data_IF_293403190556
#
_entry.id   IF_293403190556
#
_cell.length_a   1.000
_cell.length_b   1.000
_cell.length_c   1.000
_cell.angle_alpha   90.00
_cell.angle_beta   90.00
_cell.angle_gamma   90.00
#
_symmetry.space_group_name_H-M   'P 1'
#
loop_
_entity.id
_entity.type
_entity.pdbx_description
1 polymer ?
#
# COMPACT_ATOMS: atom_id res chain seq x y z
N UNK A 1 -20.78 7.28 12.33
CA UNK A 1 -19.10 6.76 11.99
C UNK A 1 -18.53 5.72 11.63
N UNK A 2 -19.26 4.37 11.94
CA UNK A 2 -19.47 2.90 11.15
C UNK A 2 -19.06 3.02 10.27
N UNK A 3 -19.83 3.11 9.10
CA UNK A 3 -20.48 3.58 8.21
C UNK A 3 -19.04 4.44 6.96
N UNK A 4 -18.66 5.22 7.56
CA UNK A 4 -17.39 6.16 6.89
C UNK A 4 -16.26 5.19 7.25
N UNK A 5 -16.27 5.02 8.58
CA UNK A 5 -14.77 3.69 8.63
C UNK A 5 -14.93 2.48 7.96
N UNK A 6 -15.92 2.31 7.83
CA UNK A 6 -15.79 1.27 6.72
C UNK A 6 -15.41 1.58 5.04
N UNK A 7 -16.38 2.39 4.82
CA UNK A 7 -15.87 3.27 3.69
C UNK A 7 -14.77 3.30 3.27
N UNK A 8 -13.84 4.05 4.49
CA UNK A 8 -12.53 4.69 4.11
C UNK A 8 -11.29 3.48 3.73
N UNK A 9 -12.10 2.27 5.02
CA UNK A 9 -11.05 1.31 4.74
C UNK A 9 -11.40 0.40 3.03
N UNK A 10 -12.21 0.33 2.81
CA UNK A 10 -12.50 -0.03 1.18
C UNK A 10 -12.33 0.31 0.63
N UNK A 11 -12.02 1.94 0.74
CA UNK A 11 -11.88 2.73 -0.59
C UNK A 11 -10.45 2.68 -0.69
N UNK A 12 -9.50 2.79 0.55
CA UNK A 12 -8.27 3.13 0.49
C UNK A 12 -7.73 0.80 0.43
N UNK A 13 -8.48 0.40 0.45
CA UNK A 13 -8.21 -0.99 -0.39
C UNK A 13 -7.92 -0.90 -1.47
N UNK A 14 -9.10 -0.19 -2.34
CA UNK A 14 -9.67 0.20 -3.79
C UNK A 14 -8.25 0.96 -4.00
N UNK A 15 -8.14 1.66 -3.97
CA UNK A 15 -6.45 2.83 -4.51
C UNK A 15 -5.37 1.70 -4.14
N UNK A 16 -4.81 0.94 -3.23
CA UNK A 16 -4.12 -0.30 -3.14
C UNK A 16 -4.39 -1.33 -4.38
N UNK A 17 -5.49 -1.80 -4.45
CA UNK A 17 -5.89 -2.43 -5.74
C UNK A 17 -5.42 -1.69 -7.30
N UNK A 18 -5.70 -0.35 -7.44
CA UNK A 18 -5.39 0.40 -8.85
C UNK A 18 -3.67 0.22 -8.78
N UNK A 19 -3.34 1.02 -7.46
CA UNK A 19 -1.83 0.69 -7.61
C UNK A 19 -0.80 -0.82 -8.10
N UNK A 20 -2.09 -2.11 -7.45
CA UNK A 20 -1.57 -2.98 -7.97
C UNK A 20 -1.44 -3.43 -9.46
N UNK A 21 -2.73 -2.94 -9.93
CA UNK A 21 -3.12 -3.10 -11.49
C UNK A 21 -1.73 -2.04 -12.50
N UNK A 22 -1.73 -1.06 -11.60
CA UNK A 22 -0.46 -0.34 -12.61
C UNK A 22 0.71 -0.67 -12.09
N UNK A 23 1.11 -1.23 -13.32
CA UNK A 23 2.40 -2.16 -14.40
C UNK A 23 3.85 -1.78 -13.55
N UNK A 24 3.85 -0.98 -12.31
CA UNK A 24 5.46 -0.34 -11.98
C UNK A 24 5.22 -0.43 -10.89
N UNK A 25 4.59 -0.68 -10.07
CA UNK A 25 4.34 -0.79 -8.54
C UNK A 25 4.01 -1.93 -8.04
N UNK A 26 4.17 -2.85 -8.34
CA UNK A 26 3.82 -4.24 -7.98
C UNK A 26 5.38 -3.94 -6.69
N UNK A 27 4.94 -4.00 -5.53
CA UNK A 27 6.31 -4.44 -4.26
C UNK A 27 6.42 -5.87 -4.18
N UNK A 28 7.66 -6.65 -4.53
CA UNK A 28 7.54 -8.04 -4.28
C UNK A 28 7.29 -8.33 -2.96
N UNK A 29 6.42 -8.63 -2.88
CA UNK A 29 6.36 -9.49 -1.02
C UNK A 29 7.24 -10.81 -0.98
N UNK A 30 8.39 -11.09 0.16
CA UNK A 30 8.61 -12.66 0.07
C UNK A 30 7.23 -13.54 -0.15
N UNK A 31 7.63 -15.04 -0.77
CA UNK A 31 6.53 -15.53 -1.82
C UNK A 31 5.49 -16.36 -0.59
N UNK A 32 5.41 -16.24 0.64
CA UNK A 32 4.53 -16.68 1.55
C UNK A 32 3.34 -16.13 2.00
N UNK A 33 2.88 -15.13 1.31
CA UNK A 33 1.58 -14.58 1.39
C UNK A 33 1.10 -14.58 0.21
N UNK A 34 0.22 -15.64 0.03
CA UNK A 34 -0.28 -16.18 -1.04
C UNK A 34 -2.10 -16.52 -0.69
N UNK A 35 -2.95 -15.13 -0.50
CA UNK A 35 -4.49 -15.61 0.06
C UNK A 35 -5.37 -15.97 -1.40
N UNK A 36 -5.69 -16.79 -1.51
CA UNK A 36 -6.75 -17.48 -2.66
C UNK A 36 -8.14 -16.94 -2.05
N UNK A 37 -8.50 -16.09 -3.15
CA UNK A 37 -9.58 -15.39 -3.02
C UNK A 37 -11.12 -15.95 -4.05
N UNK A 38 -12.23 -16.42 -4.25
CA UNK A 38 -12.93 -16.86 -5.08
C UNK A 38 -12.40 -17.98 -5.90
N UNK A 39 -11.39 -18.96 -5.36
CA UNK A 39 -10.64 -19.87 -5.84
C UNK A 39 -9.48 -19.88 -6.86
N UNK A 40 -8.97 -18.47 -6.46
CA UNK A 40 -8.03 -17.96 -7.60
C UNK A 40 -7.19 -17.49 -6.71
N UNK A 41 -5.65 -17.67 -6.52
CA UNK A 41 -4.30 -17.82 -6.22
C UNK A 41 -4.19 -16.22 -6.20
N UNK A 42 -4.10 -15.32 -5.67
CA UNK A 42 -3.75 -13.71 -5.74
C UNK A 42 -2.13 -13.94 -5.56
N UNK A 43 -1.58 -13.50 -6.36
CA UNK A 43 -0.33 -12.73 -6.66
C UNK A 43 -0.08 -11.97 -4.97
N UNK A 44 0.99 -12.63 -4.55
CA UNK A 44 1.55 -11.83 -3.43
C UNK A 44 1.72 -10.43 -3.32
N UNK A 45 2.07 -9.59 -4.30
CA UNK A 45 2.07 -8.27 -4.64
C UNK A 45 0.57 -7.56 -4.76
N UNK A 46 -0.52 -8.23 -4.81
CA UNK A 46 -1.47 -7.75 -4.75
C UNK A 46 -1.95 -7.78 -3.86
N UNK A 47 -2.11 -8.58 -2.80
CA UNK A 47 -2.51 -8.75 -1.77
C UNK A 47 -1.87 -8.09 -0.95
N UNK A 48 -0.50 -7.82 -0.67
CA UNK A 48 0.21 -6.60 -0.45
C UNK A 48 -0.66 -4.87 -0.65
N UNK A 49 -0.73 -4.61 -1.47
CA UNK A 49 -1.22 -3.36 -2.13
C UNK A 49 -2.79 -3.42 -1.31
N UNK A 50 -3.70 -4.33 -1.39
CA UNK A 50 -4.77 -4.02 -0.65
C UNK A 50 -4.24 -4.06 0.79
N UNK A 51 -3.86 -4.72 1.41
CA UNK A 51 -3.33 -3.75 3.07
C UNK A 51 -2.58 -2.92 3.27
N UNK A 52 -2.19 -2.66 2.63
CA UNK A 52 -0.93 -0.94 2.71
C UNK A 52 -2.27 -0.55 2.43
N UNK A 53 -3.29 -0.70 0.90
CA UNK A 53 -4.15 0.11 1.01
C UNK A 53 -5.32 0.62 1.72
N UNK A 54 -5.89 -0.68 2.82
CA UNK A 54 -6.15 -0.33 3.88
C UNK A 54 -5.96 0.54 5.13
N UNK A 55 -4.63 0.28 5.41
CA UNK A 55 -4.14 1.17 6.12
C UNK A 55 -3.80 2.28 6.11
N UNK A 56 -3.65 2.91 4.88
CA UNK A 56 -3.77 4.18 4.43
C UNK A 56 -5.49 4.70 4.40
N UNK A 57 -6.43 3.64 4.29
CA UNK A 57 -7.61 4.03 4.44
C UNK A 57 -8.20 4.15 6.06
N UNK A 58 -7.62 3.43 6.65
CA UNK A 58 -7.41 3.70 8.54
C UNK A 58 -6.73 4.89 8.12
N UNK A 59 -5.64 5.46 8.25
CA UNK A 59 -4.94 6.57 8.79
C UNK A 59 -5.73 7.70 8.04
N UNK A 60 -6.06 7.97 6.71
CA UNK A 60 -7.03 9.05 6.27
C UNK A 60 -8.49 9.25 7.33
N UNK A 61 -8.89 7.93 8.12
CA UNK A 61 -9.93 8.83 8.31
C UNK A 61 -9.58 8.63 9.81
N UNK A 62 -8.36 8.49 10.63
CA UNK A 62 -8.25 9.10 11.75
C UNK A 62 -7.55 10.16 11.76
N UNK A 63 -6.67 10.57 11.52
CA UNK A 63 -6.21 11.74 10.78
C UNK A 63 -7.59 13.40 10.46
N UNK A 64 -8.25 12.51 9.96
CA UNK A 64 -9.81 13.47 9.94
C UNK A 64 -10.93 13.18 11.21
N UNK A 65 -10.24 12.63 12.09
CA UNK A 65 -11.00 12.56 13.28
C UNK A 65 -10.07 14.20 13.86
N UNK A 66 -9.48 14.25 13.94
CA UNK A 66 -8.47 15.17 14.56
C UNK A 66 -8.37 16.73 14.11
N UNK A 67 -8.84 16.48 12.74
CA UNK A 67 -9.28 17.96 11.89
C UNK A 67 -10.57 18.82 11.82
N UNK A 68 -10.99 19.83 12.21
CA UNK A 68 -12.27 20.79 12.12
C UNK A 68 -12.87 21.08 10.99
N UNK A 69 -12.48 19.76 9.76
CA UNK A 69 -12.63 20.52 8.52
C UNK A 69 -14.34 19.15 8.77
N UNK A 70 -15.69 20.07 8.29
CA UNK A 70 -16.32 19.22 7.38
C UNK A 70 -16.31 18.61 6.29
N UNK A 71 -16.04 16.94 5.62
CA UNK A 71 -16.05 16.50 4.76
C UNK A 71 -16.95 15.67 4.60
N UNK A 72 -17.37 15.60 2.99
CA UNK A 72 -18.29 14.45 2.54
C UNK A 72 -18.21 13.29 2.60
N UNK A 73 -19.22 12.94 2.47
CA UNK A 73 -18.84 10.83 2.36
C UNK A 73 -17.77 10.65 1.04
N UNK A 74 -17.82 11.40 -0.12
CA UNK A 74 -17.35 11.37 -1.49
C UNK A 74 -16.05 12.00 -1.10
N UNK A 75 -15.56 13.16 -0.45
CA UNK A 75 -14.09 13.73 -0.14
C UNK A 75 -13.21 12.59 0.97
N UNK A 76 -14.50 12.09 1.88
CA UNK A 76 -13.41 10.88 2.78
C UNK A 76 -13.08 10.12 1.86
N UNK A 77 -13.74 9.30 0.72
CA UNK A 77 -13.26 8.06 -0.06
C UNK A 77 -12.58 8.54 -0.78
N UNK A 78 -12.57 10.03 -1.50
CA UNK A 78 -11.62 9.91 -2.51
C UNK A 78 -10.32 10.45 -1.65
N UNK A 79 -10.04 10.93 -0.67
CA UNK A 79 -8.59 11.26 0.33
C UNK A 79 -8.30 9.92 0.55
N UNK A 80 -8.90 8.47 1.06
CA UNK A 80 -8.31 7.28 1.41
C UNK A 80 -8.10 6.64 0.22
N UNK A 81 -8.93 6.61 -1.22
CA UNK A 81 -8.48 5.94 -2.30
C UNK A 81 -6.94 6.16 -2.85
N UNK A 82 -7.07 8.33 -2.80
CA UNK A 82 -5.65 8.78 -3.26
C UNK A 82 -4.63 7.87 -1.76
N UNK A 83 -5.01 7.99 -0.96
CA UNK A 83 -3.78 7.78 0.10
C UNK A 83 -3.05 5.93 -0.46
N UNK A 84 -4.25 5.57 -0.20
CA UNK A 84 -3.78 4.13 -0.87
C UNK A 84 -3.13 3.50 -1.88
N UNK A 85 -3.64 4.66 -3.30
CA UNK A 85 -2.78 4.55 -4.32
C UNK A 85 -1.46 4.79 -4.19
N UNK A 86 -1.49 6.50 -3.63
CA UNK A 86 -0.10 6.85 -3.80
C UNK A 86 0.81 6.34 -2.64
N UNK A 87 0.32 6.02 -1.32
CA UNK A 87 0.99 5.64 -0.28
C UNK A 87 1.45 4.23 -0.43
N UNK A 88 0.71 3.50 -1.46
CA UNK A 88 1.40 2.24 -2.17
C UNK A 88 2.61 1.94 -2.94
N UNK A 89 2.27 3.39 -4.18
CA UNK A 89 3.28 3.46 -4.63
C UNK A 89 4.36 4.08 -4.09
N UNK A 90 4.35 4.86 -3.21
CA UNK A 90 5.51 5.43 -2.44
C UNK A 90 6.40 4.64 -1.83
N UNK A 91 5.84 3.42 -0.89
CA UNK A 91 6.58 2.75 -0.25
C UNK A 91 6.85 1.57 -1.45
N UNK A 92 6.42 1.55 -2.40
CA UNK A 92 6.70 0.37 -3.05
C UNK A 92 8.24 0.82 -3.84
N UNK A 93 8.57 2.37 -4.60
CA UNK A 93 9.63 2.80 -4.82
C UNK A 93 10.86 2.86 -3.62
N UNK A 94 10.41 2.94 -2.30
CA UNK A 94 11.25 3.53 -1.56
C UNK A 94 11.63 2.02 -1.05
N UNK A 95 10.82 0.76 -0.93
CA UNK A 95 11.53 -0.57 -0.81
C UNK A 95 12.27 -1.49 -2.12
N UNK A 96 12.32 -0.76 -2.95
CA UNK A 96 13.39 -0.76 -4.54
C UNK A 96 14.65 -0.40 -4.08
N UNK A 97 14.31 1.17 -3.47
CA UNK A 97 15.68 1.77 -3.60
C UNK A 97 16.14 0.89 -2.59
N UNK A 98 15.60 0.28 -1.20
CA UNK A 98 16.71 0.07 -0.31
C UNK A 98 16.86 -1.35 -0.73
N UNK A 99 16.72 -2.05 -1.44
CA UNK A 99 17.09 -3.33 -2.24
C UNK A 99 18.65 -3.06 -3.07
N UNK A 100 17.94 -2.06 -3.57
CA UNK A 100 19.46 -1.68 -4.79
C UNK A 100 20.75 -1.41 -3.47
N UNK A 101 20.31 -0.44 -2.78
CA UNK A 101 20.90 0.06 -1.60
C UNK A 101 22.09 -1.00 -0.97
N UNK A 102 21.18 -2.50 -0.19
CA UNK A 102 21.81 -3.40 0.19
C UNK A 102 22.46 -4.01 -0.48
N UNK A 103 21.82 -4.46 -1.88
CA UNK A 103 22.92 -4.90 -2.52
C UNK A 103 24.42 -4.61 -3.20
N UNK A 104 24.07 -3.55 -2.88
CA UNK A 104 25.89 -2.73 -3.33
C UNK A 104 26.10 -2.43 -1.99
N UNK A 105 25.88 -2.59 -0.86
CA UNK A 105 26.57 -2.47 0.55
C UNK A 105 27.32 -4.08 0.49
N UNK A 106 26.17 -4.77 0.01
CA UNK A 106 26.84 -6.21 0.03
C UNK A 106 28.05 -6.24 -0.50
N UNK A 107 28.13 -6.11 -1.55
CA UNK A 107 28.96 -6.05 -3.05
C UNK A 107 30.53 -5.54 -2.63
N UNK A 108 30.28 -4.28 -2.04
CA UNK A 108 31.19 -3.59 -1.16
C UNK A 108 32.15 -3.97 -0.10
N UNK A 109 30.68 -4.85 0.57
CA UNK A 109 31.42 -5.36 1.76
C UNK A 109 32.23 -6.94 1.02
N UNK A 110 31.61 -7.55 -0.16
CA UNK A 110 32.13 -8.72 -0.65
C UNK A 110 33.72 -8.18 -1.17
N UNK A 111 33.88 -7.04 -1.98
CA UNK A 111 34.98 -7.19 -2.50
C UNK A 111 36.23 -6.55 -1.28
N UNK A 112 36.15 -5.80 -0.56
CA UNK A 112 36.97 -5.70 0.50
C UNK A 112 37.45 -6.56 1.50
N UNK A 113 36.53 -7.71 1.23
CA UNK A 113 37.04 -9.20 2.00
C UNK A 113 37.72 -10.19 0.96
N UNK A 114 38.00 -9.47 -0.33
CA UNK A 114 39.21 -10.28 -1.45
C UNK A 114 40.19 -9.57 -1.30
#
# INVERSE_FOLDING_TARGET
MLSIFVASILAGAFGGILNALHKKSAIELPRFVTSKVAGKVLKPGIVRNILIGMGAGIVAVQLLRFLPIELDIFQFTAIAVLGGFSGTKLLARNAERLSEQTEKIVEEIISKMK
#
